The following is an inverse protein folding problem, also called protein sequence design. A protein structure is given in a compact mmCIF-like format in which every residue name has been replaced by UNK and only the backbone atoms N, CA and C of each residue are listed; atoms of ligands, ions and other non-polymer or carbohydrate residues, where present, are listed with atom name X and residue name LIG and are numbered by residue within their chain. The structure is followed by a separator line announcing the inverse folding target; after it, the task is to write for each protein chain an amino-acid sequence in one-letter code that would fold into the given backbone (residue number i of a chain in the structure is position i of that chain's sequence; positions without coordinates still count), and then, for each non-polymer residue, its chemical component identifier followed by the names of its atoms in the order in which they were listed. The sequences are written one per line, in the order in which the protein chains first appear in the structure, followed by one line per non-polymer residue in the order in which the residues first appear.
data_IF_208585877275
#
_entry.id   IF_208585877275
#
_cell.length_a   1.000
_cell.length_b   1.000
_cell.length_c   1.000
_cell.angle_alpha   90.00
_cell.angle_beta   90.00
_cell.angle_gamma   90.00
#
_symmetry.space_group_name_H-M   'P 1'
#
loop_
_entity.id
_entity.type
_entity.pdbx_description
1 polymer ?
#
# COMPACT_ATOMS: atom_id res chain seq x y z
N UNK A 1 -1.16 23.09 11.35
CA UNK A 1 0.21 22.48 12.05
C UNK A 1 0.99 21.90 10.82
N UNK A 2 1.89 22.46 10.79
CA UNK A 2 2.83 21.74 9.58
C UNK A 2 2.86 20.47 9.75
N UNK A 3 2.72 19.58 8.44
CA UNK A 3 3.12 17.90 8.59
C UNK A 3 4.75 17.92 8.52
N UNK A 4 5.45 18.49 9.47
CA UNK A 4 7.41 18.35 9.90
C UNK A 4 7.48 16.99 9.16
N UNK A 5 8.05 16.80 8.75
CA UNK A 5 8.85 15.63 7.70
C UNK A 5 9.88 14.70 9.02
N UNK A 6 9.34 14.85 10.31
CA UNK A 6 10.41 14.32 11.32
C UNK A 6 10.20 13.85 12.17
N UNK A 7 8.70 13.60 12.30
CA UNK A 7 7.50 12.27 12.98
C UNK A 7 6.63 11.27 12.45
N UNK A 8 7.28 10.95 10.99
CA UNK A 8 7.14 9.39 10.32
C UNK A 8 8.18 8.12 11.00
N UNK A 9 7.67 7.92 12.16
CA UNK A 9 8.42 6.99 12.91
C UNK A 9 8.83 5.68 11.91
N UNK A 10 10.38 5.98 11.34
CA UNK A 10 11.38 5.17 11.05
C UNK A 10 10.05 4.07 9.88
N UNK A 11 9.70 4.60 8.58
CA UNK A 11 9.38 4.40 7.32
C UNK A 11 10.17 4.70 6.03
N UNK A 12 10.57 4.33 5.35
CA UNK A 12 10.85 4.36 4.04
C UNK A 12 9.57 4.66 3.25
N UNK A 13 9.27 5.78 2.69
CA UNK A 13 8.77 6.20 1.89
C UNK A 13 8.96 6.13 0.36
N UNK A 14 8.99 5.32 0.07
CA UNK A 14 9.10 6.05 -1.68
C UNK A 14 7.88 6.66 -2.29
N UNK A 15 8.77 8.24 -2.13
CA UNK A 15 7.87 8.74 -3.00
C UNK A 15 7.45 8.96 -4.39
N UNK A 16 6.43 8.17 -5.32
CA UNK A 16 6.44 8.16 -6.27
C UNK A 16 5.89 9.55 -7.13
N UNK A 17 6.42 9.74 -8.00
CA UNK A 17 5.36 10.53 -8.93
C UNK A 17 5.56 10.25 -10.31
N UNK A 18 4.06 10.64 -10.71
CA UNK A 18 4.19 9.96 -12.47
C UNK A 18 5.62 10.33 -13.67
N UNK A 19 5.65 9.49 -13.96
CA UNK A 19 6.70 9.77 -14.86
C UNK A 19 6.59 10.58 -16.03
N UNK A 20 7.56 11.31 -16.05
CA UNK A 20 7.26 11.84 -17.49
C UNK A 20 8.55 11.77 -18.64
N UNK A 21 9.26 11.35 -18.58
CA UNK A 21 10.17 10.49 -19.57
C UNK A 21 10.39 8.81 -19.49
N UNK A 22 10.89 8.15 -20.48
CA UNK A 22 11.20 6.68 -20.83
C UNK A 22 12.28 6.46 -19.45
N UNK A 23 12.74 7.17 -19.22
CA UNK A 23 13.95 7.06 -17.93
C UNK A 23 13.43 7.23 -16.60
N UNK A 24 12.84 7.92 -16.50
CA UNK A 24 11.84 8.28 -15.27
C UNK A 24 10.83 6.87 -15.26
N UNK A 25 10.07 6.83 -16.01
CA UNK A 25 9.14 5.23 -16.15
C UNK A 25 10.31 3.90 -15.67
N UNK A 26 11.11 3.86 -16.17
CA UNK A 26 12.15 3.04 -15.85
C UNK A 26 12.87 2.57 -14.46
N UNK A 27 13.00 3.87 -14.09
CA UNK A 27 13.28 4.32 -12.51
C UNK A 27 11.95 3.85 -11.47
N UNK A 28 11.00 4.40 -12.05
CA UNK A 28 9.79 4.22 -11.08
C UNK A 28 8.66 2.68 -11.27
N UNK A 29 9.61 2.11 -12.42
CA UNK A 29 9.22 0.43 -12.47
C UNK A 29 10.20 -0.52 -11.96
N UNK A 30 11.50 0.23 -11.35
CA UNK A 30 12.02 -0.71 -10.77
C UNK A 30 12.09 -0.46 -9.25
N UNK A 31 11.73 0.24 -8.73
CA UNK A 31 11.24 1.47 -7.77
C UNK A 31 10.44 0.08 -7.18
N UNK A 32 9.14 0.65 -7.99
CA UNK A 32 7.64 -0.68 -7.90
C UNK A 32 8.16 -1.35 -7.32
N UNK A 33 8.29 -2.67 -8.15
CA UNK A 33 9.25 -3.86 -8.34
C UNK A 33 10.17 -4.50 -7.12
N UNK A 34 11.22 -3.47 -6.55
CA UNK A 34 11.68 -3.24 -5.36
C UNK A 34 10.67 -3.52 -4.03
N UNK A 35 10.05 -2.00 -4.06
CA UNK A 35 9.41 -2.62 -3.31
C UNK A 35 7.96 -3.77 -2.93
N UNK A 36 7.75 -4.07 -4.18
CA UNK A 36 6.79 -5.25 -4.09
C UNK A 36 7.45 -6.39 -3.26
N UNK A 37 8.67 -6.74 -4.29
CA UNK A 37 9.68 -7.99 -3.61
C UNK A 37 9.71 -7.38 -1.73
N UNK A 38 9.99 -6.19 -1.46
CA UNK A 38 10.24 -6.41 0.16
C UNK A 38 8.66 -6.54 0.69
N UNK A 39 7.70 -6.24 0.44
CA UNK A 39 6.33 -6.52 0.99
C UNK A 39 5.77 -8.26 0.91
N UNK A 40 6.43 -8.65 -0.18
CA UNK A 40 6.15 -9.94 -0.69
C UNK A 40 7.23 -11.16 0.90
N UNK A 41 8.01 -10.40 0.98
CA UNK A 41 9.40 -10.76 1.96
C UNK A 41 8.67 -10.86 3.09
N UNK A 42 8.31 -9.58 3.55
CA UNK A 42 7.23 -9.48 4.79
C UNK A 42 6.03 -10.26 4.92
N UNK A 43 5.10 -10.28 3.86
CA UNK A 43 4.40 -11.32 3.73
C UNK A 43 4.58 -12.56 4.05
N UNK A 44 5.51 -13.26 3.45
CA UNK A 44 5.74 -14.70 3.34
C UNK A 44 6.70 -14.69 5.01
N UNK A 45 7.05 -13.90 5.91
CA UNK A 45 7.70 -13.87 6.97
C UNK A 45 6.55 -13.78 8.12
N UNK A 46 5.10 -13.27 7.82
CA UNK A 46 3.83 -12.89 8.71
C UNK A 46 4.07 -11.31 9.02
N UNK A 47 5.30 -10.70 8.88
CA UNK A 47 5.44 -9.35 9.37
C UNK A 47 4.74 -8.43 9.41
N UNK A 48 3.85 -8.90 8.16
CA UNK A 48 3.24 -7.13 7.52
C UNK A 48 1.43 -7.25 8.10
N UNK A 49 1.88 -5.95 8.73
CA UNK A 49 0.11 -5.93 9.39
C UNK A 49 -0.76 -5.01 8.83
N UNK A 50 -0.72 -3.85 8.39
CA UNK A 50 -0.73 -3.27 7.49
C UNK A 50 -0.29 -2.06 6.33
N UNK A 51 -0.43 -2.09 5.05
CA UNK A 51 -0.29 -0.97 4.10
C UNK A 51 -1.63 0.11 3.72
N UNK A 52 -0.63 1.11 4.00
CA UNK A 52 -1.64 2.18 3.63
C UNK A 52 -0.48 3.08 2.31
N UNK A 53 -1.66 3.44 1.22
CA UNK A 53 -1.34 4.07 0.43
C UNK A 53 -1.92 5.53 0.01
N UNK A 54 -1.20 5.95 0.40
CA UNK A 54 -1.82 7.86 0.42
C UNK A 54 -1.47 8.56 -1.49
N UNK A 55 -2.55 9.16 -1.24
CA UNK A 55 -2.63 10.22 -2.68
C UNK A 55 -2.27 11.41 -1.64
N UNK A 56 -0.94 12.31 -2.24
CA UNK A 56 -0.70 13.87 -1.12
C UNK A 56 -0.70 14.84 -2.52
N UNK A 57 -1.53 16.02 -2.10
CA UNK A 57 -1.31 16.81 -2.81
C UNK A 57 -0.28 17.85 -2.95
N UNK A 58 0.73 17.74 -3.70
CA UNK A 58 2.31 18.53 -3.80
C UNK A 58 1.97 20.00 -3.59
N UNK A 59 0.37 20.55 -3.54
CA UNK A 59 0.83 22.26 -3.19
C UNK A 59 0.67 22.61 -1.53
N UNK A 60 0.53 21.62 -0.96
CA UNK A 60 -0.20 21.86 0.73
C UNK A 60 0.23 20.72 1.42
N UNK A 61 1.07 19.70 0.87
CA UNK A 61 1.07 18.22 1.58
C UNK A 61 -0.44 17.67 2.17
N UNK A 62 -1.52 18.30 1.65
CA UNK A 62 -3.04 17.42 1.97
C UNK A 62 -3.20 15.92 1.94
N UNK A 63 -3.49 15.13 2.55
CA UNK A 63 -4.11 13.75 1.95
C UNK A 63 -5.13 13.84 1.02
N UNK A 64 -5.47 13.22 -0.53
CA UNK A 64 -6.34 13.80 -1.04
C UNK A 64 -6.87 12.35 -0.74
N UNK A 65 -6.46 11.14 -0.94
CA UNK A 65 -6.76 9.73 -0.41
C UNK A 65 -6.23 9.24 0.16
N UNK A 66 -6.71 8.01 0.94
CA UNK A 66 -5.74 6.93 1.79
C UNK A 66 -6.21 4.92 1.36
N UNK A 67 -5.70 4.65 1.41
CA UNK A 67 -6.69 3.00 1.02
C UNK A 67 -5.51 2.03 1.93
N UNK A 68 -6.35 1.81 2.50
CA UNK A 68 -5.76 0.42 3.70
C UNK A 68 -5.89 -0.86 3.31
N UNK A 69 -4.97 -1.61 3.51
CA UNK A 69 -4.73 -3.14 3.15
C UNK A 69 -4.34 -3.37 4.63
N UNK A 70 -5.00 -4.42 5.12
CA UNK A 70 -4.88 -5.04 6.53
C UNK A 70 -4.81 -6.38 5.90
N UNK A 71 -3.71 -7.35 6.68
CA UNK A 71 -3.08 -8.56 6.79
C UNK A 71 -3.33 -9.58 7.85
N UNK A 72 -3.82 -10.47 7.60
CA UNK A 72 -4.19 -11.68 8.77
C UNK A 72 -3.60 -12.65 8.37
N UNK A 73 -2.85 -14.17 9.46
CA UNK A 73 -2.01 -14.75 8.87
C UNK A 73 -2.69 -16.32 9.95
N UNK A 74 -2.86 -17.29 9.41
CA UNK A 74 -3.82 -18.20 9.65
C UNK A 74 -2.67 -18.98 11.17
N UNK A 75 -1.58 -18.81 10.75
CA UNK A 75 -0.35 -19.80 11.72
C UNK A 75 0.23 -18.77 12.85
N UNK A 76 -0.23 -17.42 12.96
CA UNK A 76 0.21 -16.78 14.19
C UNK A 76 -0.51 -16.54 15.31
N UNK A 77 -1.65 -16.90 15.54
CA UNK A 77 -2.42 -16.97 17.00
C UNK A 77 -3.18 -15.46 17.07
N UNK A 78 -2.55 -14.38 16.54
CA UNK A 78 -2.81 -13.05 16.83
C UNK A 78 -4.31 -12.66 15.73
N UNK A 79 -4.90 -13.09 16.14
CA UNK A 79 -6.47 -12.31 15.83
C UNK A 79 -6.84 -11.32 16.73
N UNK A 80 -5.97 -10.14 16.22
CA UNK A 80 -6.88 -9.17 16.79
C UNK A 80 -7.66 -8.57 16.57
N UNK A 81 -8.11 -8.89 15.13
CA UNK A 81 -9.48 -8.22 14.66
C UNK A 81 -10.60 -8.91 14.51
N UNK A 82 -11.91 -8.55 14.98
CA UNK A 82 -13.25 -9.58 15.43
C UNK A 82 -13.58 -9.49 13.84
N UNK A 83 -12.92 -9.81 12.80
CA UNK A 83 -13.31 -10.14 11.19
C UNK A 83 -12.88 -11.67 10.85
N UNK A 84 -14.09 -12.56 10.52
CA UNK A 84 -13.93 -13.13 9.82
C UNK A 84 -13.64 -13.46 8.86
N UNK A 85 -12.14 -14.11 8.58
CA UNK A 85 -11.30 -14.36 6.99
C UNK A 85 -11.75 -15.16 6.63
N UNK A 86 -12.63 -15.49 5.25
CA UNK A 86 -12.96 -16.47 4.57
C UNK A 86 -11.38 -17.18 3.92
N UNK A 87 -11.68 -18.54 4.92
CA UNK A 87 -11.19 -19.72 4.19
C UNK A 87 -11.16 -20.03 3.42
N UNK A 88 -10.12 -19.56 2.61
CA UNK A 88 -10.36 -19.86 0.63
C UNK A 88 -9.30 -20.97 0.57
N UNK A 89 -10.47 -22.60 -0.25
CA UNK A 89 -9.71 -23.43 -0.66
C UNK A 89 -9.32 -24.38 -1.54
N UNK A 90 -9.36 -23.05 -2.41
CA UNK A 90 -8.89 -23.52 -3.90
C UNK A 90 -7.91 -22.46 -4.78
N UNK A 91 -7.40 -22.41 -5.59
CA UNK A 91 -6.51 -21.40 -5.97
C UNK A 91 -7.54 -20.72 -6.98
N UNK A 92 -8.58 -21.67 -7.45
CA UNK A 92 -9.38 -20.49 -8.63
C UNK A 92 -10.06 -19.42 -7.76
N UNK A 93 -10.72 -19.97 -6.52
CA UNK A 93 -11.29 -19.30 -5.59
C UNK A 93 -10.66 -17.61 -6.00
N UNK A 94 -9.34 -18.29 -4.95
CA UNK A 94 -8.18 -16.83 -4.93
C UNK A 94 -8.01 -16.11 -6.33
N UNK A 95 -8.12 -16.76 -7.28
CA UNK A 95 -7.67 -16.31 -8.82
C UNK A 95 -9.15 -15.48 -8.68
N UNK A 96 -10.35 -15.40 -8.48
CA UNK A 96 -11.35 -14.81 -8.82
C UNK A 96 -11.50 -14.24 -7.83
N UNK A 97 -11.27 -14.02 -6.70
CA UNK A 97 -11.47 -12.84 -5.79
C UNK A 97 -9.96 -12.14 -6.09
N UNK A 98 -8.89 -12.01 -6.56
CA UNK A 98 -8.41 -11.13 -7.04
C UNK A 98 -8.76 -10.16 -8.10
N UNK A 99 -9.57 -10.84 -8.87
CA UNK A 99 -10.02 -10.53 -10.18
C UNK A 99 -11.12 -9.28 -9.76
N UNK A 100 -12.29 -9.87 -9.06
CA UNK A 100 -13.14 -8.87 -8.77
C UNK A 100 -12.38 -7.94 -7.92
N UNK A 101 -11.49 -8.38 -7.03
CA UNK A 101 -11.06 -6.80 -6.39
C UNK A 101 -10.44 -5.77 -7.10
N UNK A 102 -9.26 -6.43 -8.31
CA UNK A 102 -8.98 -5.63 -9.28
C UNK A 102 -10.13 -5.00 -10.03
N UNK A 103 -10.92 -5.69 -10.34
CA UNK A 103 -12.32 -4.52 -10.74
C UNK A 103 -13.11 -3.75 -10.04
N UNK A 104 -13.29 -4.05 -8.68
CA UNK A 104 -13.61 -2.93 -7.97
C UNK A 104 -12.41 -1.29 -7.96
N UNK A 105 -11.52 -1.79 -7.89
CA UNK A 105 -10.22 -1.01 -7.38
C UNK A 105 -10.23 0.18 -8.67
N UNK A 106 -10.10 -0.58 -10.28
CA UNK A 106 -10.19 -0.13 -11.25
C UNK A 106 -11.40 0.94 -11.29
N UNK A 107 -12.39 0.47 -11.03
CA UNK A 107 -14.09 1.10 -11.56
C UNK A 107 -13.65 2.81 -10.16
N UNK A 108 -13.41 2.25 -9.05
CA UNK A 108 -13.11 3.15 -8.00
C UNK A 108 -12.20 4.12 -8.07
N UNK A 109 -10.92 3.64 -9.03
CA UNK A 109 -9.50 4.94 -9.31
C UNK A 109 -10.17 5.54 -10.64
N UNK A 110 -11.05 4.81 -11.85
CA UNK A 110 -11.33 5.90 -12.73
C UNK A 110 -12.44 7.17 -12.38
N UNK A 111 -13.67 7.01 -11.29
CA UNK A 111 -14.25 7.34 -10.92
C UNK A 111 -13.65 8.92 -9.66
N UNK A 112 -12.56 8.59 -9.12
CA UNK A 112 -12.56 8.79 -8.09
C UNK A 112 -11.09 9.92 -8.92
N UNK A 113 -9.96 9.06 -9.10
CA UNK A 113 -8.58 9.91 -9.80
C UNK A 113 -8.88 10.88 -10.99
N UNK A 114 -10.21 10.63 -11.92
CA UNK A 114 -10.56 11.99 -13.08
C UNK A 114 -10.95 12.92 -12.00
N UNK A 115 -11.34 13.14 -11.18
CA UNK A 115 -11.38 14.62 -10.37
C UNK A 115 -10.39 14.95 -9.73
N UNK A 116 -8.83 13.91 -9.73
CA UNK A 116 -8.12 14.22 -8.67
C UNK A 116 -6.99 15.00 -9.84
N UNK A 117 -6.77 14.25 -10.92
CA UNK A 117 -6.08 14.56 -12.14
C UNK A 117 -6.19 15.66 -12.52
N UNK A 118 -7.42 16.53 -12.84
CA UNK A 118 -8.14 17.33 -13.60
C UNK A 118 -7.51 19.29 -12.44
N UNK A 119 -7.24 18.44 -11.47
CA UNK A 119 -7.27 19.52 -10.22
C UNK A 119 -5.57 19.90 -9.49
N UNK A 120 -4.93 19.11 -9.78
CA UNK A 120 -3.49 19.05 -8.80
C UNK A 120 -2.41 18.20 -9.31
N UNK A 121 -1.51 18.64 -9.34
CA UNK A 121 0.37 17.87 -9.08
C UNK A 121 0.05 16.97 -7.87
N UNK A 122 -0.18 15.79 -7.61
CA UNK A 122 0.04 14.69 -6.23
C UNK A 122 1.20 14.16 -6.49
N UNK A 123 1.69 13.40 -5.71
CA UNK A 123 2.69 12.43 -5.18
C UNK A 123 1.67 11.49 -4.82
N UNK A 124 2.35 9.85 -4.61
CA UNK A 124 2.59 8.92 -3.92
C UNK A 124 3.02 8.54 -2.60
N UNK A 125 2.42 8.20 -1.36
CA UNK A 125 3.16 7.62 -0.43
C UNK A 125 2.53 6.19 0.35
N UNK A 126 3.67 5.47 0.22
CA UNK A 126 3.10 4.20 0.98
C UNK A 126 3.77 4.30 2.62
N UNK A 127 2.86 3.80 3.40
CA UNK A 127 2.72 3.67 4.98
C UNK A 127 3.15 2.13 4.89
N UNK A 128 3.82 1.22 5.61
CA UNK A 128 3.92 0.55 6.27
C UNK A 128 3.52 0.04 7.94
N UNK A 129 2.86 -1.09 7.86
CA UNK A 129 2.90 -1.45 9.47
C UNK A 129 3.25 -2.71 9.68
N UNK A 130 4.28 -2.83 10.81
CA UNK A 130 4.33 -4.98 11.01
C UNK A 130 3.83 -5.20 12.41
N UNK A 131 3.78 -6.18 12.12
CA UNK A 131 3.22 -7.30 13.59
C UNK A 131 4.47 -7.03 14.98
N UNK A 132 4.20 -6.10 15.50
CA UNK A 132 5.36 -6.18 16.77
C UNK A 132 5.55 -6.79 17.75
N UNK A 133 5.09 -7.92 17.74
CA UNK A 133 4.56 -9.37 18.38
C UNK A 133 5.59 -10.28 17.80
N UNK A 134 6.02 -10.44 16.62
CA UNK A 134 6.87 -11.51 15.62
C UNK A 134 7.79 -10.66 14.94
N UNK A 135 8.17 -9.21 14.28
CA UNK A 135 8.90 -8.93 13.46
C UNK A 135 10.09 -8.37 14.70
N UNK A 136 11.33 -8.84 13.90
CA UNK A 136 12.48 -8.34 14.73
C UNK A 136 12.85 -7.04 15.28
N UNK A 137 13.34 -6.06 16.05
CA UNK A 137 13.06 -5.18 16.17
C UNK A 137 14.58 -4.36 15.17
N UNK A 138 15.00 -4.87 14.83
CA UNK A 138 15.79 -4.30 13.42
C UNK A 138 15.66 -4.64 12.07
N UNK A 139 14.46 -4.79 11.97
CA UNK A 139 13.91 -5.65 10.20
C UNK A 139 13.33 -4.26 9.83
#
# INVERSE_FOLDING_TARGET
DHFSSKKLGSLFVPLFTRPSSMTEQQRFNSTVFSWILGVHQALSNGYLKLATFFVISKLDDSILEMYEYYFAYNSTGIDNHNESFSSTTSVDDIQQQVLKALEQINQFVDERLQSIDNRSSYRFCVKIQYNSSITPDDY
#
